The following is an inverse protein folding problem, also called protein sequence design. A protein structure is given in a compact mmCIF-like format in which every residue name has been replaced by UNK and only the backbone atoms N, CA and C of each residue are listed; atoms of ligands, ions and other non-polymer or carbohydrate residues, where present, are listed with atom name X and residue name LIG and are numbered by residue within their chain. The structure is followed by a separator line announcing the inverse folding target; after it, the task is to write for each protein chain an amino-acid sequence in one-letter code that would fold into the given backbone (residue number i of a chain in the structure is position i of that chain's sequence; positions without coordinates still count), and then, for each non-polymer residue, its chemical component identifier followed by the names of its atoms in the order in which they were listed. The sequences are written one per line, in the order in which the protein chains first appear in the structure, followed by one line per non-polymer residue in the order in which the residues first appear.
data_IF_187953265745
#
_entry.id   IF_187953265745
#
_cell.length_a   1.000
_cell.length_b   1.000
_cell.length_c   1.000
_cell.angle_alpha   90.00
_cell.angle_beta   90.00
_cell.angle_gamma   90.00
#
_symmetry.space_group_name_H-M   'P 1'
#
loop_
_entity.id
_entity.type
_entity.pdbx_description
1 polymer ?
#
# COMPACT_ATOMS: atom_id res chain seq x y z
N UNK A 1 -38.61 -28.06 -29.74
CA UNK A 1 -40.04 -27.04 -29.94
C UNK A 1 -39.13 -26.12 -31.27
N UNK A 2 -40.18 -25.67 -32.30
CA UNK A 2 -39.30 -24.68 -33.40
C UNK A 2 -38.90 -23.99 -32.74
N UNK A 3 -38.14 -23.08 -32.96
CA UNK A 3 -37.98 -21.54 -32.84
C UNK A 3 -38.50 -20.67 -33.40
N UNK A 4 -39.70 -19.93 -32.55
CA UNK A 4 -40.23 -18.83 -32.80
C UNK A 4 -39.06 -17.83 -33.49
N UNK A 5 -39.14 -18.01 -34.80
CA UNK A 5 -38.17 -16.39 -35.16
C UNK A 5 -39.25 -15.29 -34.78
N UNK A 6 -38.71 -14.79 -33.88
CA UNK A 6 -38.70 -13.24 -33.30
C UNK A 6 -38.66 -12.80 -34.19
N UNK A 7 -39.94 -11.81 -35.28
CA UNK A 7 -39.75 -11.00 -36.03
C UNK A 7 -38.98 -9.68 -35.71
N UNK A 8 -37.78 -9.27 -36.13
CA UNK A 8 -37.05 -8.04 -36.07
C UNK A 8 -38.04 -7.11 -35.25
N UNK A 9 -37.63 -6.12 -34.60
CA UNK A 9 -38.46 -4.93 -33.99
C UNK A 9 -38.37 -3.94 -35.23
N UNK A 10 -39.75 -3.71 -35.28
CA UNK A 10 -40.07 -2.44 -37.09
C UNK A 10 -39.30 -1.15 -36.03
N UNK A 11 -38.86 -0.38 -36.78
CA UNK A 11 -38.53 0.90 -36.93
C UNK A 11 -39.78 1.36 -37.41
N UNK A 12 -39.54 2.61 -36.59
CA UNK A 12 -40.93 3.81 -36.86
C UNK A 12 -39.98 5.34 -36.75
N UNK A 13 -40.49 6.42 -37.19
CA UNK A 13 -40.16 7.74 -37.80
C UNK A 13 -39.19 7.98 -36.13
N UNK A 14 -39.02 7.70 -34.91
CA UNK A 14 -38.18 7.90 -34.14
C UNK A 14 -37.04 7.47 -33.99
N UNK A 15 -37.28 5.96 -33.92
CA UNK A 15 -36.01 4.98 -33.97
C UNK A 15 -34.85 5.42 -34.94
N UNK A 16 -35.60 5.21 -36.08
CA UNK A 16 -34.76 5.50 -37.50
C UNK A 16 -33.85 7.33 -37.49
N UNK A 17 -34.65 8.25 -36.71
CA UNK A 17 -34.18 9.49 -36.30
C UNK A 17 -33.12 9.34 -35.35
N UNK A 18 -33.21 8.51 -34.24
CA UNK A 18 -32.12 8.24 -32.88
C UNK A 18 -30.79 7.45 -33.89
N UNK A 19 -31.03 6.69 -34.44
CA UNK A 19 -30.40 5.41 -34.76
C UNK A 19 -29.62 6.63 -36.03
N UNK A 20 -30.11 7.17 -37.12
CA UNK A 20 -29.57 8.27 -37.82
C UNK A 20 -28.76 9.51 -37.15
N UNK A 21 -28.90 9.58 -36.12
CA UNK A 21 -28.36 10.70 -35.16
C UNK A 21 -26.83 9.89 -34.41
N UNK A 22 -27.63 9.02 -33.64
CA UNK A 22 -26.69 7.99 -32.85
C UNK A 22 -24.71 7.37 -34.26
N UNK A 23 -25.33 7.39 -35.43
CA UNK A 23 -24.41 6.72 -36.35
C UNK A 23 -23.08 8.07 -36.39
N UNK A 24 -23.37 9.91 -35.96
CA UNK A 24 -22.86 10.66 -36.39
C UNK A 24 -22.11 11.21 -35.13
N UNK A 25 -23.29 11.24 -34.06
CA UNK A 25 -22.61 11.73 -33.24
C UNK A 25 -21.80 12.03 -32.36
N UNK A 26 -20.79 10.76 -32.75
CA UNK A 26 -19.37 10.87 -31.73
C UNK A 26 -18.84 11.49 -32.89
N UNK A 27 -18.72 11.59 -34.32
CA UNK A 27 -17.82 12.76 -35.15
C UNK A 27 -18.81 14.05 -35.70
N UNK A 28 -19.85 14.38 -34.35
CA UNK A 28 -20.00 15.90 -34.87
C UNK A 28 -19.58 17.17 -33.89
N UNK A 29 -19.81 17.97 -34.26
CA UNK A 29 -19.13 19.45 -33.83
C UNK A 29 -19.41 19.33 -32.57
N UNK A 30 -20.19 18.82 -32.00
CA UNK A 30 -20.96 19.08 -30.46
C UNK A 30 -21.63 17.65 -30.15
N UNK A 31 -20.88 16.28 -29.89
CA UNK A 31 -21.11 14.97 -29.70
C UNK A 31 -21.99 15.34 -28.28
N UNK A 32 -22.33 15.97 -27.03
CA UNK A 32 -22.72 15.59 -26.47
C UNK A 32 -24.75 16.11 -26.60
N UNK A 33 -24.62 17.52 -27.16
CA UNK A 33 -25.64 17.62 -27.82
C UNK A 33 -26.14 16.59 -28.53
N UNK A 34 -25.01 15.92 -29.63
CA UNK A 34 -26.09 14.86 -30.56
C UNK A 34 -26.28 13.99 -29.86
N UNK A 35 -25.80 13.28 -28.82
CA UNK A 35 -25.64 11.90 -28.39
C UNK A 35 -27.40 12.32 -27.20
N UNK A 36 -27.96 13.42 -26.71
CA UNK A 36 -29.13 13.86 -26.14
C UNK A 36 -29.91 13.86 -27.21
N UNK A 37 -29.88 14.62 -28.66
CA UNK A 37 -30.81 14.69 -29.48
C UNK A 37 -31.08 12.87 -29.77
N UNK A 38 -30.33 12.47 -30.10
CA UNK A 38 -30.59 10.47 -30.24
C UNK A 38 -31.52 10.19 -29.13
N UNK A 39 -30.75 10.01 -27.59
CA UNK A 39 -31.68 10.29 -26.12
C UNK A 39 -33.23 10.77 -26.34
N UNK A 40 -33.18 11.80 -26.95
CA UNK A 40 -34.40 12.53 -27.13
C UNK A 40 -35.66 11.52 -28.14
N UNK A 41 -34.73 11.93 -28.93
CA UNK A 41 -35.23 11.07 -30.59
C UNK A 41 -36.39 9.46 -30.04
N UNK A 42 -35.29 8.84 -29.45
CA UNK A 42 -35.04 7.49 -29.08
C UNK A 42 -36.54 7.53 -27.80
N UNK A 43 -36.31 8.23 -26.42
CA UNK A 43 -37.26 8.12 -25.97
C UNK A 43 -39.01 8.83 -25.96
N UNK A 44 -38.97 9.61 -27.12
CA UNK A 44 -40.35 10.23 -28.14
C UNK A 44 -40.85 8.97 -28.59
N UNK A 45 -40.08 8.09 -29.00
CA UNK A 45 -39.93 6.58 -29.66
C UNK A 45 -40.52 5.67 -28.66
N UNK A 46 -40.42 5.57 -27.27
CA UNK A 46 -40.89 4.74 -26.35
C UNK A 46 -41.84 5.40 -26.07
N UNK A 47 -42.12 6.75 -25.97
CA UNK A 47 -43.42 7.46 -25.58
C UNK A 47 -44.61 7.24 -26.01
N UNK A 48 -44.07 7.22 -27.66
CA UNK A 48 -45.50 7.00 -28.42
C UNK A 48 -45.54 5.08 -28.71
N UNK A 49 -44.45 4.65 -28.36
CA UNK A 49 -45.19 2.76 -29.11
C UNK A 49 -43.90 2.42 -27.58
N UNK A 50 -44.40 2.07 -26.34
CA UNK A 50 -43.57 1.72 -25.14
C UNK A 50 -43.65 -0.23 -25.42
N UNK A 51 -43.92 -0.50 -26.18
CA UNK A 51 -43.98 -2.14 -26.58
C UNK A 51 -42.33 -2.10 -27.57
N UNK A 52 -41.79 -1.04 -28.34
CA UNK A 52 -40.76 -1.17 -29.38
C UNK A 52 -39.46 -1.25 -28.43
N UNK A 53 -39.17 -2.68 -28.54
CA UNK A 53 -37.65 -2.73 -27.81
C UNK A 53 -36.47 -1.57 -28.59
N UNK A 54 -36.89 -1.59 -29.38
CA UNK A 54 -35.66 -0.70 -30.37
C UNK A 54 -35.75 0.68 -30.02
N UNK A 55 -36.60 1.86 -29.26
CA UNK A 55 -36.47 2.77 -29.05
C UNK A 55 -35.86 2.64 -27.52
N UNK A 56 -35.98 1.26 -27.17
CA UNK A 56 -35.09 1.34 -25.51
C UNK A 56 -33.54 1.04 -25.96
N UNK A 57 -33.40 0.03 -26.54
CA UNK A 57 -31.88 -0.11 -27.09
C UNK A 57 -31.67 1.01 -27.58
N UNK A 58 -31.75 1.92 -28.67
CA UNK A 58 -31.02 3.57 -29.13
C UNK A 58 -30.96 4.27 -27.35
N UNK A 59 -32.00 4.50 -26.73
CA UNK A 59 -31.76 5.10 -25.44
C UNK A 59 -30.86 4.76 -24.99
N UNK A 60 -30.73 3.35 -24.49
CA UNK A 60 -29.27 3.30 -23.59
C UNK A 60 -28.03 3.29 -24.60
N UNK A 61 -27.93 3.29 -26.00
CA UNK A 61 -27.20 3.54 -26.82
C UNK A 61 -26.53 4.94 -26.46
N UNK A 62 -27.50 6.01 -26.82
CA UNK A 62 -27.40 7.68 -26.35
C UNK A 62 -26.95 7.98 -25.50
N UNK A 63 -27.01 7.01 -24.36
CA UNK A 63 -27.01 7.50 -22.79
C UNK A 63 -25.36 6.86 -22.34
N UNK A 64 -24.68 5.93 -23.13
CA UNK A 64 -23.57 5.36 -22.97
C UNK A 64 -22.90 6.63 -23.57
N UNK A 65 -23.44 6.44 -24.81
CA UNK A 65 -22.07 8.23 -25.81
C UNK A 65 -22.30 8.87 -25.26
N UNK A 66 -23.26 9.75 -24.32
CA UNK A 66 -23.32 11.08 -23.70
C UNK A 66 -22.06 11.03 -22.32
N UNK A 67 -21.75 9.81 -21.85
CA UNK A 67 -21.24 9.68 -20.64
C UNK A 67 -20.39 10.06 -20.69
N UNK A 68 -19.08 10.19 -21.78
CA UNK A 68 -17.74 10.52 -21.85
C UNK A 68 -17.54 12.15 -22.07
N UNK A 69 -19.25 13.05 -22.21
CA UNK A 69 -18.88 14.10 -22.39
C UNK A 69 -19.60 14.97 -21.47
N UNK A 70 -19.77 14.29 -20.48
CA UNK A 70 -20.57 15.00 -19.37
C UNK A 70 -19.62 15.14 -17.59
N UNK A 71 -20.09 15.11 -16.83
CA UNK A 71 -19.47 15.30 -15.32
C UNK A 71 -19.78 14.13 -14.88
N UNK A 72 -18.62 13.86 -13.84
CA UNK A 72 -18.54 11.76 -13.37
C UNK A 72 -20.08 12.01 -12.86
N UNK A 73 -20.43 12.66 -12.17
CA UNK A 73 -21.69 11.98 -11.80
C UNK A 73 -23.08 12.01 -12.84
N UNK A 74 -22.86 12.73 -13.41
CA UNK A 74 -24.38 12.85 -14.91
C UNK A 74 -23.67 11.41 -15.61
N UNK A 75 -22.34 11.44 -15.76
CA UNK A 75 -22.07 9.78 -16.54
C UNK A 75 -22.29 8.74 -15.66
N UNK A 76 -22.30 8.71 -14.16
CA UNK A 76 -23.25 7.52 -13.45
C UNK A 76 -24.50 7.62 -13.91
N UNK A 77 -24.91 8.78 -13.96
CA UNK A 77 -26.84 8.17 -13.77
C UNK A 77 -26.83 8.01 -15.08
N UNK A 78 -26.07 8.70 -16.04
CA UNK A 78 -26.68 8.23 -17.74
C UNK A 78 -26.40 6.77 -17.86
N UNK A 79 -25.40 5.68 -17.27
CA UNK A 79 -24.70 4.58 -17.15
C UNK A 79 -25.52 3.70 -16.68
N UNK A 80 -26.24 4.21 -15.49
CA UNK A 80 -27.48 3.31 -14.37
C UNK A 80 -28.35 3.37 -15.57
N UNK A 81 -28.71 4.47 -16.13
CA UNK A 81 -30.02 4.58 -16.74
C UNK A 81 -29.81 3.81 -18.45
N UNK A 82 -28.92 3.92 -18.75
CA UNK A 82 -28.60 2.96 -20.06
C UNK A 82 -28.91 0.82 -19.30
N UNK A 83 -28.35 0.90 -18.37
CA UNK A 83 -28.60 -0.39 -17.85
C UNK A 83 -29.61 -0.76 -17.47
N UNK A 84 -30.36 0.13 -17.14
CA UNK A 84 -32.49 -0.25 -17.15
C UNK A 84 -32.83 -0.15 -18.29
N UNK A 85 -32.31 0.57 -19.53
CA UNK A 85 -32.94 0.88 -20.64
C UNK A 85 -32.68 -0.37 -21.44
N UNK A 86 -31.10 -0.76 -21.57
CA UNK A 86 -30.68 -1.93 -22.08
C UNK A 86 -31.73 -3.12 -21.83
N UNK A 87 -31.39 -3.32 -20.27
CA UNK A 87 -32.19 -4.60 -19.56
C UNK A 87 -33.51 -4.92 -20.26
N UNK A 88 -33.96 -3.69 -20.05
CA UNK A 88 -35.51 -3.43 -20.58
C UNK A 88 -35.52 -4.00 -22.30
N UNK A 89 -34.65 -3.79 -23.02
CA UNK A 89 -34.75 -3.96 -24.26
C UNK A 89 -34.56 -5.47 -24.75
N UNK A 90 -33.58 -6.30 -23.96
CA UNK A 90 -33.22 -7.56 -24.00
C UNK A 90 -34.44 -8.50 -23.50
N UNK A 91 -35.27 -8.26 -22.26
CA UNK A 91 -36.46 -8.52 -21.63
C UNK A 91 -37.27 -9.03 -23.04
N UNK A 92 -37.69 -7.27 -23.82
CA UNK A 92 -38.50 -7.23 -24.82
C UNK A 92 -38.19 -7.89 -25.81
N UNK A 93 -37.09 -8.03 -26.30
CA UNK A 93 -36.29 -8.65 -27.34
C UNK A 93 -35.00 -9.63 -27.07
N UNK A 94 -34.76 -10.96 -26.58
CA UNK A 94 -33.62 -11.74 -26.49
C UNK A 94 -32.66 -11.77 -27.55
N UNK A 95 -32.96 -11.29 -28.73
CA UNK A 95 -31.68 -11.84 -29.69
C UNK A 95 -30.91 -10.15 -29.10
N UNK A 96 -31.36 -9.28 -29.13
CA UNK A 96 -30.62 -7.96 -28.13
C UNK A 96 -29.39 -8.64 -27.02
N UNK A 97 -29.35 -9.64 -26.42
CA UNK A 97 -28.62 -9.73 -25.57
C UNK A 97 -27.00 -9.37 -25.97
N UNK A 98 -26.83 -10.12 -26.86
CA UNK A 98 -25.19 -10.23 -27.08
C UNK A 98 -24.63 -8.75 -27.77
N UNK A 99 -25.35 -8.07 -28.22
CA UNK A 99 -25.36 -6.29 -28.35
C UNK A 99 -25.08 -5.84 -27.47
N UNK A 100 -26.09 -5.89 -26.37
CA UNK A 100 -26.51 -5.42 -24.99
C UNK A 100 -24.76 -5.44 -24.27
N UNK A 101 -24.54 -6.64 -24.59
CA UNK A 101 -23.10 -7.01 -23.54
C UNK A 101 -21.95 -5.91 -24.43
N UNK A 102 -22.14 -5.98 -25.51
CA UNK A 102 -21.01 -4.95 -25.77
C UNK A 102 -21.46 -3.62 -25.38
N UNK A 103 -22.46 -2.98 -25.66
CA UNK A 103 -22.59 -1.70 -25.27
C UNK A 103 -22.42 -1.60 -23.35
N UNK A 104 -22.63 -2.67 -22.89
CA UNK A 104 -22.63 -2.69 -20.86
C UNK A 104 -21.04 -2.61 -21.14
N UNK A 105 -20.14 -3.47 -21.96
CA UNK A 105 -18.66 -3.20 -21.41
C UNK A 105 -18.27 -1.84 -22.30
N UNK A 106 -18.83 -1.20 -23.20
CA UNK A 106 -18.01 0.34 -23.35
C UNK A 106 -18.54 1.10 -22.53
N UNK A 107 -19.64 1.05 -21.70
CA UNK A 107 -20.43 1.97 -20.30
C UNK A 107 -19.35 1.83 -19.19
N UNK A 108 -19.27 0.32 -19.17
CA UNK A 108 -17.81 0.13 -17.86
C UNK A 108 -16.67 0.74 -18.63
N UNK A 109 -16.35 0.94 -19.89
CA UNK A 109 -14.60 1.15 -20.21
C UNK A 109 -14.75 2.83 -20.29
N UNK A 110 -16.05 3.48 -20.11
CA UNK A 110 -16.37 4.92 -20.46
C UNK A 110 -16.26 4.89 -18.72
N UNK A 111 -16.58 4.31 -17.73
CA UNK A 111 -16.39 4.51 -16.36
C UNK A 111 -15.32 4.94 -15.68
N UNK A 112 -14.74 3.33 -15.84
CA UNK A 112 -13.35 2.99 -15.57
C UNK A 112 -11.89 3.75 -16.15
N UNK A 113 -12.25 4.53 -17.70
CA UNK A 113 -11.22 5.82 -17.29
C UNK A 113 -11.55 6.99 -16.73
N UNK A 114 -12.31 7.29 -16.49
CA UNK A 114 -12.71 8.62 -15.84
C UNK A 114 -12.45 8.40 -14.55
N UNK A 115 -12.39 7.31 -13.71
CA UNK A 115 -12.20 6.84 -13.08
C UNK A 115 -10.75 6.79 -12.40
N UNK A 116 -9.57 6.71 -13.46
CA UNK A 116 -8.97 6.81 -13.54
C UNK A 116 -7.86 8.31 -13.16
N UNK A 117 -9.05 8.95 -14.54
CA UNK A 117 -8.60 10.46 -14.34
C UNK A 117 -9.11 11.29 -13.13
N UNK A 118 -10.10 10.88 -12.28
CA UNK A 118 -10.58 11.41 -10.68
C UNK A 118 -9.56 10.78 -9.75
N UNK A 119 -9.16 9.72 -10.34
CA UNK A 119 -8.11 9.23 -9.06
C UNK A 119 -6.76 9.96 -8.82
N UNK A 120 -5.73 10.09 -10.56
CA UNK A 120 -5.08 11.24 -10.63
C UNK A 120 -4.85 12.31 -10.31
N UNK A 121 -6.50 13.00 -10.39
CA UNK A 121 -6.82 14.34 -9.59
C UNK A 121 -6.83 14.30 -8.44
N UNK A 122 -6.82 13.38 -7.56
CA UNK A 122 -6.75 12.76 -5.91
C UNK A 122 -8.00 13.19 -5.53
N UNK A 123 -8.94 12.90 -6.12
CA UNK A 123 -10.70 12.46 -6.02
C UNK A 123 -10.74 11.27 -5.79
N UNK A 124 -10.35 10.64 -4.58
CA UNK A 124 -10.74 8.58 -4.77
C UNK A 124 -12.24 8.48 -4.46
N UNK A 125 -12.57 9.50 -3.35
CA UNK A 125 -14.10 9.29 -3.56
C UNK A 125 -15.31 9.13 -5.11
N UNK A 126 -14.49 10.09 -5.63
CA UNK A 126 -15.09 10.24 -7.09
C UNK A 126 -14.76 8.69 -7.79
N UNK A 127 -13.79 8.59 -8.07
CA UNK A 127 -13.15 7.28 -8.52
C UNK A 127 -13.37 5.95 -7.91
N UNK A 128 -14.07 5.92 -6.72
CA UNK A 128 -14.93 4.69 -6.28
C UNK A 128 -15.81 5.03 -6.87
N UNK A 129 -17.03 6.30 -6.40
CA UNK A 129 -18.26 5.85 -6.88
C UNK A 129 -18.26 5.33 -8.92
N UNK A 130 -17.60 5.67 -9.77
CA UNK A 130 -17.19 5.46 -10.59
C UNK A 130 -16.78 4.03 -10.85
N UNK A 131 -16.35 3.73 -10.25
CA UNK A 131 -15.43 2.46 -10.07
C UNK A 131 -16.90 1.04 -9.75
N UNK A 132 -17.63 1.31 -8.61
CA UNK A 132 -18.64 1.04 -8.51
C UNK A 132 -19.44 0.64 -9.47
N UNK A 133 -20.14 1.77 -9.78
CA UNK A 133 -20.74 2.12 -11.34
C UNK A 133 -20.62 1.10 -12.28
N UNK A 134 -19.10 0.85 -12.64
CA UNK A 134 -18.68 0.14 -13.52
C UNK A 134 -18.87 -1.09 -13.01
N UNK A 135 -18.51 -2.05 -12.09
CA UNK A 135 -18.96 -3.27 -11.73
C UNK A 135 -20.96 -3.08 -11.37
N UNK A 136 -21.68 -2.57 -11.27
CA UNK A 136 -22.82 -2.24 -11.15
C UNK A 136 -23.38 -2.44 -12.59
N UNK A 137 -23.28 -2.04 -13.77
CA UNK A 137 -23.24 -2.05 -15.28
C UNK A 137 -22.45 -3.18 -15.49
N UNK A 138 -21.81 -3.69 -15.72
CA UNK A 138 -20.77 -5.09 -16.56
C UNK A 138 -20.36 -5.35 -15.22
N UNK A 139 -21.20 -6.40 -14.84
CA UNK A 139 -20.63 -7.56 -12.65
C UNK A 139 -19.72 -8.31 -13.42
N UNK A 140 -18.82 -8.86 -12.42
CA UNK A 140 -17.84 -9.97 -12.74
C UNK A 140 -17.15 -10.10 -13.61
N UNK A 141 -17.01 -9.63 -14.78
CA UNK A 141 -16.08 -10.04 -15.81
C UNK A 141 -15.08 -9.32 -16.01
N UNK A 142 -14.57 -8.15 -16.04
CA UNK A 142 -13.21 -7.54 -15.82
C UNK A 142 -12.59 -7.56 -14.57
N UNK A 143 -11.83 -7.97 -14.22
CA UNK A 143 -10.73 -7.81 -13.04
C UNK A 143 -10.52 -6.18 -12.78
N UNK A 144 -9.98 -5.41 -13.80
CA UNK A 144 -9.33 -4.36 -13.76
C UNK A 144 -10.06 -3.23 -12.65
N UNK A 145 -11.38 -3.06 -12.92
CA UNK A 145 -12.34 -2.18 -12.17
C UNK A 145 -12.17 -2.89 -10.57
N UNK A 146 -12.41 -3.48 -10.47
CA UNK A 146 -12.55 -4.26 -8.50
C UNK A 146 -10.73 -4.19 -8.39
N UNK A 147 -9.82 -4.64 -9.07
CA UNK A 147 -8.72 -4.34 -8.57
C UNK A 147 -8.29 -3.05 -8.26
N UNK A 148 -8.72 -1.84 -8.61
CA UNK A 148 -8.56 -0.15 -8.40
C UNK A 148 -9.33 0.04 -7.71
N UNK A 149 -10.07 -0.91 -7.31
CA UNK A 149 -11.57 -0.72 -6.13
C UNK A 149 -10.69 -1.20 -5.14
N UNK A 150 -9.75 -2.20 -5.00
CA UNK A 150 -9.32 -2.92 -3.73
C UNK A 150 -8.19 -2.38 -3.42
N UNK A 151 -7.44 -1.51 -4.26
CA UNK A 151 -6.56 -0.60 -3.87
C UNK A 151 -6.62 0.60 -3.43
N UNK A 152 -7.74 1.28 -4.03
CA UNK A 152 -8.26 2.68 -3.69
C UNK A 152 -8.71 2.76 -2.23
N UNK A 153 -9.52 1.50 -2.12
CA UNK A 153 -10.73 1.33 -0.79
C UNK A 153 -9.52 1.11 0.39
N UNK A 154 -8.20 0.32 -0.03
CA UNK A 154 -7.16 0.05 0.84
C UNK A 154 -6.06 1.84 1.56
N UNK A 155 -5.75 2.58 0.37
CA UNK A 155 -5.64 4.41 0.71
C UNK A 155 -6.82 4.49 1.59
N UNK A 156 -7.74 4.73 1.18
CA UNK A 156 -8.70 5.19 2.00
C UNK A 156 -9.33 5.00 3.52
N UNK A 157 -8.37 4.02 3.84
CA UNK A 157 -8.81 3.04 5.10
C UNK A 157 -9.78 2.30 4.81
N UNK A 158 -10.78 2.07 3.91
CA UNK A 158 -12.01 1.27 3.80
C UNK A 158 -11.56 -0.52 3.64
N UNK A 159 -10.67 -0.84 4.80
CA UNK A 159 -9.74 -2.59 4.52
C UNK A 159 -10.97 -3.79 4.35
N UNK A 160 -12.26 -3.39 4.93
CA UNK A 160 -13.21 -4.48 4.38
C UNK A 160 -13.77 -4.62 2.64
N UNK A 161 -13.78 -3.76 2.59
CA UNK A 161 -14.21 -3.44 1.25
C UNK A 161 -12.85 -3.56 0.06
N UNK A 162 -11.78 -3.56 0.69
CA UNK A 162 -10.66 -3.84 -0.36
C UNK A 162 -10.50 -5.20 -0.45
N UNK A 163 -10.45 -5.89 0.94
CA UNK A 163 -10.26 -6.97 1.14
C UNK A 163 -11.42 -8.26 0.53
N UNK A 164 -12.60 -7.65 -0.20
CA UNK A 164 -13.68 -7.99 -0.68
C UNK A 164 -13.73 -7.56 -2.36
N UNK A 165 -12.79 -6.47 -2.61
CA UNK A 165 -12.76 -6.36 -3.62
C UNK A 165 -11.49 -7.45 -4.73
N UNK A 166 -10.64 -7.27 -3.95
CA UNK A 166 -9.09 -8.31 -4.15
C UNK A 166 -9.82 -9.87 -4.40
N UNK A 167 -10.78 -10.11 -3.18
CA UNK A 167 -11.59 -11.43 -3.57
C UNK A 167 -12.21 -11.33 -5.13
N UNK A 168 -12.75 -10.68 -5.29
CA UNK A 168 -13.93 -9.95 -6.30
C UNK A 168 -12.52 -10.24 -7.43
N UNK A 169 -11.88 -9.72 -8.13
CA UNK A 169 -10.32 -9.97 -8.76
C UNK A 169 -10.28 -11.62 -8.88
N UNK A 170 -9.99 -12.25 -8.12
CA UNK A 170 -9.38 -13.23 -7.77
C UNK A 170 -10.68 -14.78 -8.45
N UNK A 171 -11.98 -14.17 -8.18
CA UNK A 171 -13.08 -15.01 -8.85
C UNK A 171 -13.23 -14.55 -9.98
N UNK A 172 -13.15 -13.85 -10.52
CA UNK A 172 -13.01 -13.25 -12.07
C UNK A 172 -11.86 -14.13 -12.66
N UNK A 173 -10.98 -13.74 -12.26
CA UNK A 173 -9.43 -14.52 -13.09
C UNK A 173 -10.04 -16.15 -13.26
N UNK A 174 -10.11 -16.73 -11.85
CA UNK A 174 -9.78 -18.07 -11.73
C UNK A 174 -11.03 -18.78 -12.40
N UNK A 175 -11.95 -18.35 -12.45
CA UNK A 175 -13.09 -18.59 -13.20
C UNK A 175 -13.12 -18.42 -14.78
N UNK A 176 -12.19 -17.55 -15.27
CA UNK A 176 -12.70 -17.38 -16.60
C UNK A 176 -11.26 -16.86 -17.78
N UNK A 177 -10.23 -17.02 -16.63
CA UNK A 177 -8.90 -17.10 -17.46
C UNK A 177 -8.38 -18.03 -18.68
N UNK A 178 -9.69 -18.56 -18.86
CA UNK A 178 -9.67 -20.05 -20.33
C UNK A 178 -10.23 -19.25 -21.35
N UNK A 179 -11.27 -18.50 -21.19
CA UNK A 179 -12.03 -17.80 -21.74
C UNK A 179 -11.70 -16.77 -22.55
N UNK A 180 -10.29 -15.88 -21.79
CA UNK A 180 -9.42 -15.12 -22.63
C UNK A 180 -8.13 -15.52 -23.77
N UNK A 181 -7.75 -14.65 -24.63
CA UNK A 181 -6.76 -14.99 -25.15
C UNK A 181 -5.34 -14.77 -24.27
N UNK A 182 -4.58 -15.58 -24.99
CA UNK A 182 -3.54 -15.79 -24.12
C UNK A 182 -2.78 -14.11 -23.44
N UNK A 183 -2.73 -13.08 -23.97
CA UNK A 183 -2.49 -11.65 -24.03
C UNK A 183 -3.00 -11.06 -22.96
N UNK A 184 -3.96 -11.55 -22.94
CA UNK A 184 -5.02 -10.95 -21.64
C UNK A 184 -4.93 -11.75 -20.45
N UNK A 185 -4.56 -13.48 -20.91
CA UNK A 185 -4.67 -14.08 -19.86
C UNK A 185 -3.26 -13.83 -19.11
N UNK A 186 -2.11 -13.52 -19.71
CA UNK A 186 -0.87 -12.89 -18.72
C UNK A 186 -0.88 -11.98 -18.25
N UNK A 187 -1.60 -10.85 -18.60
CA UNK A 187 -2.15 -9.61 -17.60
C UNK A 187 -3.16 -9.87 -16.69
N UNK A 188 -3.81 -10.70 -16.47
CA UNK A 188 -4.47 -11.48 -15.90
C UNK A 188 -3.76 -12.14 -14.68
N UNK A 189 -3.13 -13.36 -15.06
CA UNK A 189 -2.17 -13.41 -14.28
C UNK A 189 -1.11 -12.68 -12.86
N UNK A 190 -0.78 -11.56 -13.86
CA UNK A 190 0.06 -10.60 -12.99
C UNK A 190 -1.19 -9.91 -12.26
N UNK A 191 -2.24 -9.54 -12.44
CA UNK A 191 -3.28 -9.34 -11.35
C UNK A 191 -3.45 -10.02 -9.91
N UNK A 192 -3.63 -11.20 -10.52
CA UNK A 192 -3.63 -12.37 -9.58
C UNK A 192 -3.03 -12.26 -8.40
N UNK A 193 -1.59 -12.41 -9.16
CA UNK A 193 -0.27 -12.26 -8.03
C UNK A 193 -0.26 -11.00 -7.02
N UNK A 194 -0.57 -9.96 -7.65
CA UNK A 194 -0.74 -8.70 -7.15
C UNK A 194 -1.85 -8.21 -6.24
N UNK A 195 -2.85 -9.38 -6.45
CA UNK A 195 -4.31 -8.71 -5.55
C UNK A 195 -4.31 -9.96 -4.55
N UNK A 196 -3.76 -10.82 -4.65
CA UNK A 196 -3.42 -12.18 -3.91
C UNK A 196 -2.35 -11.60 -2.56
N UNK A 197 -1.26 -11.19 -3.19
CA UNK A 197 -0.43 -10.19 -2.10
C UNK A 197 -0.85 -9.32 -1.34
N UNK A 198 -1.64 -8.16 -2.26
CA UNK A 198 -2.54 -6.86 -1.23
C UNK A 198 -3.43 -7.36 -0.50
N UNK A 199 -4.29 -8.40 -0.93
CA UNK A 199 -5.10 -8.51 0.15
C UNK A 199 -4.67 -9.79 1.13
N UNK A 200 -3.35 -10.23 0.89
CA UNK A 200 -2.47 -10.70 2.18
C UNK A 200 -2.40 -9.26 3.00
N UNK A 201 -1.65 -8.52 2.56
CA UNK A 201 -1.28 -7.36 3.43
C UNK A 201 -2.20 -6.44 4.27
N UNK A 202 -3.50 -6.47 3.58
CA UNK A 202 -4.61 -5.79 4.29
C UNK A 202 -5.28 -6.53 5.20
N UNK A 203 -5.37 -7.94 5.04
CA UNK A 203 -5.72 -8.65 5.88
C UNK A 203 -4.72 -8.98 7.10
N UNK A 204 -3.32 -8.46 6.93
CA UNK A 204 -2.43 -8.18 8.15
C UNK A 204 -2.85 -7.21 8.98
N UNK A 205 -2.74 -6.18 8.31
CA UNK A 205 -3.02 -5.11 8.72
C UNK A 205 -4.54 -5.02 9.79
N UNK A 206 -5.60 -5.48 9.26
CA UNK A 206 -6.57 -5.31 9.92
C UNK A 206 -6.78 -6.90 11.08
N UNK A 207 -5.64 -7.13 11.15
CA UNK A 207 -5.20 -8.52 12.30
C UNK A 207 -5.73 -9.46 12.12
N UNK A 208 -6.08 -9.89 10.72
CA UNK A 208 -7.07 -11.30 10.50
C UNK A 208 -5.96 -12.03 9.82
N UNK A 209 -4.92 -12.63 11.04
CA UNK A 209 -4.04 -13.11 10.80
C UNK A 209 -3.92 -14.67 10.28
N UNK A 210 -4.79 -15.58 10.25
CA UNK A 210 -4.80 -16.77 9.99
C UNK A 210 -5.25 -16.71 8.17
N UNK A 211 -6.31 -15.74 7.63
CA UNK A 211 -6.48 -15.54 6.72
C UNK A 211 -5.22 -14.97 5.89
N UNK A 212 -4.65 -13.86 6.90
CA UNK A 212 -3.08 -13.53 5.97
C UNK A 212 -2.18 -14.25 5.53
N UNK A 213 -2.36 -15.55 6.70
CA UNK A 213 -0.91 -16.17 6.05
C UNK A 213 -1.40 -17.79 5.24
N UNK A 214 -2.63 -17.70 5.27
CA UNK A 214 -3.23 -18.81 3.95
C UNK A 214 -3.17 -17.59 2.77
N UNK A 215 -3.70 -16.52 2.71
CA UNK A 215 -2.98 -16.01 1.31
C UNK A 215 -1.66 -15.97 0.83
N UNK A 216 -0.73 -15.47 2.10
CA UNK A 216 0.57 -15.17 1.52
C UNK A 216 1.18 -16.51 1.27
N UNK A 217 0.49 -17.76 1.81
CA UNK A 217 1.10 -19.10 1.85
C UNK A 217 0.91 -19.56 -0.42
N UNK A 218 -0.54 -19.01 -0.38
CA UNK A 218 -1.02 -19.32 -1.88
C UNK A 218 -0.02 -18.39 -2.74
N UNK A 219 0.13 -16.94 -2.61
CA UNK A 219 0.94 -15.96 -3.30
C UNK A 219 2.27 -16.91 -3.31
N UNK A 220 2.84 -17.53 -2.35
CA UNK A 220 3.97 -18.43 -2.13
C UNK A 220 4.38 -19.43 -3.41
N UNK A 221 3.03 -19.89 -3.52
CA UNK A 221 3.17 -21.41 -4.46
C UNK A 221 3.94 -20.71 -5.95
N UNK A 222 3.63 -19.51 -6.56
CA UNK A 222 4.09 -18.93 -7.50
C UNK A 222 5.53 -18.35 -7.87
N UNK A 223 5.78 -17.80 -6.25
CA UNK A 223 7.08 -17.02 -5.70
C UNK A 223 7.92 -17.38 -4.98
N UNK A 224 7.72 -18.32 -4.81
CA UNK A 224 8.63 -19.34 -3.28
C UNK A 224 10.01 -18.53 -2.86
N UNK A 225 10.34 -17.85 -3.49
CA UNK A 225 11.59 -16.78 -2.75
C UNK A 225 11.18 -15.50 -2.92
N UNK A 226 10.22 -14.75 -2.76
CA UNK A 226 9.64 -13.56 -2.75
C UNK A 226 9.68 -13.22 -0.60
N UNK A 227 10.97 -12.44 -0.79
CA UNK A 227 11.19 -12.25 0.35
C UNK A 227 10.10 -11.35 1.41
N UNK A 228 9.54 -10.35 0.73
CA UNK A 228 8.45 -9.10 1.29
C UNK A 228 7.59 -10.51 1.97
N UNK A 229 6.77 -11.31 0.75
CA UNK A 229 5.99 -12.26 1.00
C UNK A 229 6.17 -13.36 2.23
N UNK A 230 7.37 -13.51 2.34
CA UNK A 230 7.90 -14.68 3.17
C UNK A 230 8.17 -14.14 4.40
N UNK A 231 8.49 -12.51 4.45
CA UNK A 231 8.74 -11.89 6.25
C UNK A 231 6.79 -11.54 6.24
N UNK A 232 6.15 -11.37 5.15
CA UNK A 232 4.83 -11.08 5.82
C UNK A 232 3.92 -12.68 6.23
N UNK A 233 4.27 -13.53 5.71
CA UNK A 233 3.51 -14.96 5.97
C UNK A 233 4.25 -14.81 7.76
N UNK A 234 5.56 -14.84 7.76
CA UNK A 234 6.08 -14.83 9.12
C UNK A 234 5.61 -13.84 10.15
N UNK A 235 5.46 -12.76 9.47
CA UNK A 235 4.79 -11.95 11.08
C UNK A 235 3.20 -12.25 11.20
N UNK A 236 2.31 -12.57 9.87
CA UNK A 236 1.23 -12.67 10.10
C UNK A 236 1.19 -14.38 11.34
N UNK A 237 1.78 -15.20 10.52
CA UNK A 237 2.11 -16.47 11.71
C UNK A 237 2.30 -15.99 13.41
N UNK A 238 3.47 -15.20 13.38
CA UNK A 238 3.59 -14.16 14.88
C UNK A 238 2.66 -13.99 15.41
N UNK A 239 1.86 -12.97 15.00
CA UNK A 239 0.83 -12.28 15.45
C UNK A 239 -0.75 -13.06 15.86
N UNK A 240 -0.48 -14.15 14.56
CA UNK A 240 -1.61 -15.36 14.86
C UNK A 240 -1.29 -16.37 16.32
N UNK A 241 -0.28 -16.58 16.62
CA UNK A 241 0.45 -17.44 18.23
C UNK A 241 1.07 -18.36 17.51
N UNK A 242 1.62 -18.07 15.93
CA UNK A 242 2.04 -19.59 15.74
C UNK A 242 3.42 -19.08 15.44
N UNK A 243 4.65 -18.82 16.94
CA UNK A 243 5.63 -18.38 16.79
C UNK A 243 6.95 -19.09 16.08
N UNK A 244 6.68 -20.55 16.62
CA UNK A 244 7.68 -21.42 15.94
C UNK A 244 7.82 -21.76 14.07
N UNK A 245 6.58 -21.45 13.44
CA UNK A 245 6.59 -21.14 12.09
C UNK A 245 7.08 -19.65 11.88
N UNK A 246 6.70 -19.07 12.36
CA UNK A 246 7.11 -17.49 12.22
C UNK A 246 9.08 -17.82 12.29
N UNK A 247 9.23 -18.03 13.03
CA UNK A 247 10.75 -17.90 13.37
C UNK A 247 11.29 -19.36 12.27
N UNK A 248 11.20 -20.36 11.91
CA UNK A 248 11.69 -21.20 10.80
C UNK A 248 11.65 -20.26 9.23
N UNK A 249 10.43 -19.91 9.12
CA UNK A 249 10.99 -18.72 7.98
C UNK A 249 11.83 -17.45 8.24
N UNK A 250 11.63 -16.60 9.12
CA UNK A 250 12.67 -16.10 9.29
C UNK A 250 14.49 -16.48 9.34
N UNK A 251 14.66 -17.18 9.96
CA UNK A 251 15.50 -18.48 10.11
C UNK A 251 16.26 -18.23 8.71
N UNK A 252 15.24 -19.21 7.73
CA UNK A 252 15.31 -19.32 6.60
C UNK A 252 15.99 -18.67 5.65
N UNK A 253 14.83 -16.88 5.91
CA UNK A 253 15.53 -16.02 5.36
C UNK A 253 16.74 -15.28 5.66
N UNK A 254 17.25 -15.64 6.99
CA UNK A 254 18.75 -14.98 7.61
C UNK A 254 19.43 -15.96 6.87
N UNK A 255 19.45 -16.85 6.43
CA UNK A 255 20.70 -17.82 5.59
C UNK A 255 20.39 -17.67 4.51
N UNK A 256 19.36 -16.69 3.99
CA UNK A 256 20.22 -16.70 2.14
C UNK A 256 20.62 -15.34 2.24
N UNK A 257 21.43 -15.42 0.76
CA UNK A 257 22.26 -14.55 0.48
C UNK A 257 22.04 -13.24 -0.54
N UNK A 258 22.00 -12.21 -0.56
CA UNK A 258 21.98 -11.10 -1.72
C UNK A 258 20.79 -10.27 -0.45
N UNK A 259 20.36 -10.76 0.56
CA UNK A 259 19.48 -9.32 1.00
C UNK A 259 20.07 -8.19 1.44
N UNK A 260 19.54 -6.65 1.45
CA UNK A 260 19.72 -5.80 1.76
C UNK A 260 19.39 -5.01 2.53
N UNK A 261 20.06 -3.86 3.28
CA UNK A 261 19.98 -3.25 4.35
C UNK A 261 18.34 -3.59 4.94
N UNK A 262 17.62 -3.15 4.33
CA UNK A 262 16.26 -2.80 4.35
C UNK A 262 15.41 -4.40 4.85
N UNK A 263 16.00 -5.09 3.97
CA UNK A 263 15.67 -6.88 4.52
C UNK A 263 15.91 -7.20 5.73
N UNK A 264 17.14 -7.37 5.76
CA UNK A 264 17.32 -7.49 7.34
C UNK A 264 16.72 -6.78 8.51
N UNK A 265 16.73 -5.37 8.47
CA UNK A 265 15.98 -4.71 9.50
C UNK A 265 14.67 -5.03 9.23
N UNK A 266 13.73 -5.35 8.17
CA UNK A 266 12.14 -5.64 8.43
C UNK A 266 12.41 -7.15 9.03
N UNK A 267 13.34 -8.32 8.52
CA UNK A 267 13.31 -9.64 9.11
C UNK A 267 13.91 -9.22 10.98
N UNK A 268 14.61 -8.38 10.96
CA UNK A 268 14.68 -7.91 12.64
C UNK A 268 13.46 -7.74 13.50
N UNK A 269 13.06 -6.90 12.63
CA UNK A 269 11.98 -6.66 13.33
C UNK A 269 10.48 -7.64 13.70
N UNK A 270 10.41 -8.35 12.29
CA UNK A 270 9.48 -9.47 12.82
C UNK A 270 9.47 -10.33 13.40
N UNK A 271 11.06 -10.98 13.97
CA UNK A 271 12.02 -11.51 14.76
C UNK A 271 11.68 -10.62 16.31
N UNK A 272 11.74 -9.49 16.67
CA UNK A 272 11.44 -8.82 17.89
C UNK A 272 10.10 -8.74 17.99
N UNK A 273 8.86 -8.62 17.03
CA UNK A 273 7.80 -8.78 17.46
C UNK A 273 7.58 -10.07 17.99
N UNK A 274 7.76 -10.91 17.05
CA UNK A 274 7.52 -12.40 17.48
C UNK A 274 7.93 -13.13 18.59
N UNK A 275 9.20 -12.52 19.48
CA UNK A 275 9.52 -12.78 20.50
C UNK A 275 9.13 -12.05 21.54
N UNK A 276 8.23 -11.04 21.11
CA UNK A 276 7.17 -10.12 22.43
C UNK A 276 6.11 -10.96 22.35
N UNK A 277 5.63 -11.65 21.04
CA UNK A 277 4.18 -12.56 21.12
C UNK A 277 4.47 -13.59 21.92
N UNK A 278 5.25 -14.52 22.49
CA UNK A 278 5.19 -15.73 22.73
C UNK A 278 4.93 -15.96 24.15
N UNK A 279 4.17 -16.97 25.02
CA UNK A 279 4.10 -17.14 26.11
C UNK A 279 5.42 -17.61 26.76
N UNK A 280 5.39 -16.50 27.79
CA UNK A 280 7.02 -16.61 28.47
C UNK A 280 7.05 -17.82 29.58
N UNK A 281 5.99 -18.03 29.76
CA UNK A 281 5.71 -19.41 30.69
C UNK A 281 6.36 -20.53 30.07
N UNK A 282 5.99 -20.33 28.83
CA UNK A 282 6.25 -21.81 27.85
C UNK A 282 7.32 -21.81 26.88
N UNK A 283 7.74 -20.63 26.19
CA UNK A 283 9.08 -20.10 25.66
C UNK A 283 9.83 -19.25 26.25
N UNK A 284 11.21 -19.88 26.86
CA UNK A 284 12.18 -18.72 26.52
C UNK A 284 12.60 -17.57 25.31
N UNK A 285 12.14 -16.23 25.11
CA UNK A 285 12.01 -15.22 23.94
C UNK A 285 13.43 -15.01 23.74
N UNK A 286 14.36 -15.07 24.66
CA UNK A 286 15.55 -14.88 24.58
C UNK A 286 16.31 -15.16 23.46
N UNK A 287 16.26 -16.70 23.02
CA UNK A 287 17.12 -17.25 21.12
C UNK A 287 16.53 -16.56 19.98
N UNK A 288 15.22 -15.80 20.26
CA UNK A 288 14.79 -15.13 19.49
C UNK A 288 14.73 -13.90 19.23
N UNK A 289 15.48 -13.18 20.45
CA UNK A 289 15.99 -11.85 20.50
C UNK A 289 17.23 -12.18 19.74
N UNK A 290 18.26 -13.01 19.80
CA UNK A 290 19.69 -13.33 19.56
C UNK A 290 19.21 -13.16 18.20
N UNK A 291 18.43 -14.09 17.42
CA UNK A 291 17.86 -14.13 16.01
C UNK A 291 17.79 -12.63 15.31
N UNK A 292 16.92 -11.60 16.61
CA UNK A 292 17.07 -10.52 16.11
C UNK A 292 17.90 -9.70 15.63
N UNK A 293 18.92 -9.65 16.92
CA UNK A 293 20.32 -9.46 16.88
C UNK A 293 20.86 -9.86 15.87
N UNK A 294 20.94 -10.76 15.43
CA UNK A 294 21.35 -11.24 14.31
C UNK A 294 21.41 -10.77 12.86
N UNK A 295 19.68 -10.30 12.51
CA UNK A 295 19.13 -9.92 11.10
C UNK A 295 19.95 -8.56 11.17
N UNK A 296 19.54 -7.56 12.30
CA UNK A 296 19.89 -6.09 12.26
C UNK A 296 21.58 -5.96 12.36
N UNK A 297 22.37 -7.21 12.72
CA UNK A 297 23.87 -7.14 12.66
C UNK A 297 23.94 -6.98 10.93
N UNK A 298 23.27 -8.07 10.65
CA UNK A 298 24.02 -8.53 9.19
C UNK A 298 23.19 -7.15 8.38
N UNK A 299 22.11 -6.42 8.74
CA UNK A 299 22.05 -4.57 8.47
C UNK A 299 23.37 -3.74 8.87
N UNK A 300 23.60 -4.15 9.97
CA UNK A 300 24.49 -3.10 10.20
C UNK A 300 26.26 -3.55 9.80
N UNK A 301 26.43 -4.87 9.14
CA UNK A 301 27.46 -5.16 8.56
C UNK A 301 27.57 -4.30 6.75
N UNK A 302 26.29 -4.58 6.31
CA UNK A 302 26.50 -3.81 5.42
C UNK A 302 26.52 -2.38 5.73
N UNK A 303 25.81 -1.78 6.04
CA UNK A 303 25.98 -0.10 6.95
C UNK A 303 26.49 0.18 8.07
N UNK A 304 27.79 0.42 8.05
CA UNK A 304 28.38 0.43 9.58
C UNK A 304 27.55 1.23 10.67
N UNK A 305 27.14 2.41 9.63
CA UNK A 305 26.44 3.72 10.54
C UNK A 305 25.22 4.06 10.32
N UNK A 306 24.32 2.87 10.23
CA UNK A 306 23.08 2.43 9.90
C UNK A 306 22.72 2.26 11.32
N UNK A 307 22.38 3.92 12.52
CA UNK A 307 21.72 3.99 13.59
C UNK A 307 20.68 3.24 13.79
N UNK A 308 19.46 2.87 13.27
CA UNK A 308 18.77 1.86 13.72
C UNK A 308 19.13 0.71 13.73
N UNK A 309 20.08 0.08 12.66
CA UNK A 309 20.39 -1.23 12.57
C UNK A 309 21.22 -1.29 13.98
N UNK A 310 22.14 -0.79 14.53
CA UNK A 310 23.12 -0.55 15.54
C UNK A 310 22.21 -0.72 16.94
N UNK A 311 20.78 0.22 16.84
CA UNK A 311 20.58 0.29 17.89
C UNK A 311 19.51 -0.29 18.22
N UNK A 312 18.61 -0.94 17.21
CA UNK A 312 17.44 -2.21 17.41
C UNK A 312 18.79 -3.48 17.58
N UNK A 313 19.61 -3.69 17.47
CA UNK A 313 21.12 -4.50 17.81
C UNK A 313 20.98 -4.74 19.28
N UNK A 314 21.07 -3.20 19.43
CA UNK A 314 21.98 -3.28 20.95
C UNK A 314 20.70 -3.93 22.05
N UNK A 315 19.18 -3.39 21.29
CA UNK A 315 17.91 -3.64 22.44
C UNK A 315 17.70 -4.60 22.07
N UNK A 316 17.93 -5.81 20.84
CA UNK A 316 17.72 -6.91 20.82
C UNK A 316 18.56 -7.68 21.46
N UNK A 317 19.83 -7.58 21.58
CA UNK A 317 20.65 -7.82 22.68
C UNK A 317 20.92 -7.98 24.40
N UNK A 318 20.06 -6.51 24.54
CA UNK A 318 19.57 -6.40 25.76
C UNK A 318 18.49 -7.53 26.37
N UNK A 319 17.38 -7.46 25.72
CA UNK A 319 16.31 -8.56 25.40
C UNK A 319 16.61 -9.56 25.67
N UNK A 320 17.63 -10.00 25.22
CA UNK A 320 18.20 -11.48 25.02
C UNK A 320 19.19 -11.82 26.33
N UNK A 321 19.57 -10.78 26.86
CA UNK A 321 20.56 -10.94 27.72
C UNK A 321 21.98 -11.17 27.38
N UNK A 322 22.27 -10.59 25.98
CA UNK A 322 23.54 -11.32 25.75
C UNK A 322 24.39 -10.31 25.89
N UNK A 323 24.88 -9.86 27.14
CA UNK A 323 25.54 -8.42 27.77
C UNK A 323 26.96 -8.79 27.59
N UNK A 324 27.86 -9.62 27.25
CA UNK A 324 29.21 -9.93 26.41
C UNK A 324 29.23 -9.16 25.04
N UNK A 325 28.26 -9.61 24.34
CA UNK A 325 27.83 -9.15 23.18
C UNK A 325 27.51 -7.56 23.22
N UNK A 326 26.36 -7.21 23.47
CA UNK A 326 26.11 -5.79 23.94
C UNK A 326 26.83 -4.86 24.15
N UNK A 327 28.14 -4.95 25.12
CA UNK A 327 28.63 -4.22 25.65
C UNK A 327 29.60 -3.40 24.57
N UNK A 328 29.96 -4.21 23.59
CA UNK A 328 30.92 -3.50 22.32
C UNK A 328 29.70 -2.64 21.75
N UNK A 329 28.71 -3.36 21.05
CA UNK A 329 27.45 -2.73 19.96
C UNK A 329 27.04 -1.39 21.17
N UNK A 330 26.68 -1.35 22.32
CA UNK A 330 27.00 -0.35 23.20
C UNK A 330 27.52 0.87 22.57
N UNK A 331 28.99 0.68 23.01
CA UNK A 331 29.95 1.61 22.31
C UNK A 331 30.03 1.85 20.91
N UNK A 332 29.66 1.29 20.17
CA UNK A 332 29.54 1.99 18.77
C UNK A 332 28.37 2.30 18.61
N UNK A 333 27.20 2.20 19.20
CA UNK A 333 26.05 3.07 19.23
C UNK A 333 26.37 4.30 19.51
N UNK A 334 26.76 4.21 21.01
CA UNK A 334 27.54 5.84 21.95
C UNK A 334 27.99 6.67 20.72
N UNK A 335 29.62 5.86 19.69
CA UNK A 335 29.84 6.66 19.00
C UNK A 335 28.85 7.39 18.29
N UNK A 336 27.51 6.79 17.48
CA UNK A 336 27.17 7.30 16.21
C UNK A 336 25.42 8.19 16.81
N UNK A 337 25.12 7.74 18.05
CA UNK A 337 23.92 7.69 18.64
C UNK A 337 23.98 9.03 20.12
N UNK A 338 25.36 9.57 20.61
CA UNK A 338 25.89 10.19 21.78
C UNK A 338 24.73 10.93 23.03
N UNK A 339 23.92 11.92 21.92
CA UNK A 339 23.16 12.50 22.61
C UNK A 339 21.50 12.01 22.47
N UNK A 340 21.41 10.56 22.59
CA UNK A 340 20.20 9.74 23.00
C UNK A 340 20.44 8.91 24.72
N UNK A 341 19.59 9.60 25.49
CA UNK A 341 19.31 8.70 26.61
C UNK A 341 19.45 6.92 26.46
N UNK A 342 18.86 6.54 25.34
CA UNK A 342 18.31 5.08 25.47
C UNK A 342 19.97 4.57 25.17
N UNK A 343 20.82 5.22 24.69
CA UNK A 343 22.30 4.85 24.36
C UNK A 343 22.89 4.69 25.33
N UNK A 344 22.57 5.39 26.27
CA UNK A 344 23.41 5.22 27.73
C UNK A 344 22.67 4.27 28.30
N UNK A 345 21.51 3.92 28.57
CA UNK A 345 20.97 3.03 29.37
C UNK A 345 21.18 1.68 28.97
N UNK A 346 21.28 1.32 27.61
CA UNK A 346 21.64 0.00 26.95
C UNK A 346 23.13 -0.41 27.15
N UNK A 347 23.78 0.61 27.26
CA UNK A 347 25.62 0.38 27.63
C UNK A 347 25.53 0.65 29.61
N UNK A 348 24.58 0.96 30.07
CA UNK A 348 24.85 0.48 31.65
C UNK A 348 24.22 -0.52 31.91
N UNK A 349 22.92 -0.99 31.04
CA UNK A 349 22.48 -2.55 31.17
C UNK A 349 23.56 -3.23 31.03
N UNK A 350 24.33 -3.72 29.77
CA UNK A 350 25.65 -4.14 29.58
C UNK A 350 26.79 -4.17 30.47
N UNK A 351 26.98 -2.89 30.83
CA UNK A 351 28.17 -3.06 31.86
C UNK A 351 27.46 -3.60 33.68
N UNK A 352 26.44 -3.05 33.89
CA UNK A 352 25.78 -4.18 35.04
C UNK A 352 25.93 -5.67 34.72
N UNK A 353 25.33 -6.03 33.34
CA UNK A 353 25.48 -7.24 33.09
C UNK A 353 26.63 -8.07 32.98
N UNK A 354 27.58 -7.24 32.71
CA UNK A 354 29.10 -7.85 32.75
C UNK A 354 29.65 -7.56 34.17
N UNK A 355 28.99 -7.37 34.87
CA UNK A 355 28.99 -7.31 36.58
C UNK A 355 29.77 -5.67 36.45
N UNK A 356 30.21 -4.92 35.97
CA UNK A 356 31.26 -3.37 36.28
C UNK A 356 30.19 -2.22 36.70
N UNK A 357 29.08 -2.94 37.65
CA UNK A 357 28.34 -1.73 38.16
C UNK A 357 28.46 -0.33 38.82
N UNK A 358 29.52 -0.09 39.08
CA UNK A 358 30.10 1.27 38.90
C UNK A 358 30.46 1.81 38.27
N UNK A 359 30.49 1.19 37.16
CA UNK A 359 31.49 2.63 35.68
C UNK A 359 29.62 2.24 34.90
N UNK A 360 28.68 1.06 34.83
CA UNK A 360 27.26 1.15 34.96
C UNK A 360 26.39 2.73 35.36
N UNK A 361 26.51 2.76 36.56
CA UNK A 361 25.90 3.67 37.65
C UNK A 361 26.65 5.33 36.72
N UNK A 362 27.89 4.99 36.31
CA UNK A 362 28.70 6.93 35.94
C UNK A 362 28.11 6.91 35.00
N UNK A 363 27.76 6.03 33.62
CA UNK A 363 27.56 6.33 32.02
C UNK A 363 26.19 6.52 31.93
N UNK A 364 25.15 5.53 33.20
CA UNK A 364 23.94 6.21 33.43
C UNK A 364 23.66 7.85 33.71
N UNK A 365 24.37 8.03 34.69
CA UNK A 365 24.60 8.98 35.17
C UNK A 365 24.83 10.70 33.91
N UNK A 366 25.57 9.96 33.07
CA UNK A 366 25.97 10.91 32.03
C UNK A 366 25.06 10.98 31.17
N UNK A 367 24.74 10.25 30.78
CA UNK A 367 23.32 9.65 29.51
C UNK A 367 22.17 11.40 30.28
N UNK A 368 21.69 10.95 31.45
CA UNK A 368 21.02 11.86 31.98
C UNK A 368 21.71 13.58 32.58
N UNK A 369 22.54 13.66 31.93
CA UNK A 369 23.65 15.09 31.91
C UNK A 369 23.64 15.49 31.06
N UNK A 370 22.56 14.81 29.82
CA UNK A 370 22.78 15.96 28.30
C UNK A 370 22.68 17.04 28.67
N UNK A 371 23.07 18.02 28.39
CA UNK A 371 22.86 19.63 28.40
C UNK A 371 21.51 19.35 26.93
N UNK A 372 21.07 18.74 26.30
CA UNK A 372 20.07 18.30 25.71
C UNK A 372 19.88 16.95 24.65
N UNK A 373 18.80 16.38 24.52
CA UNK A 373 18.40 15.28 23.85
C UNK A 373 17.87 15.20 22.26
N UNK A 374 18.65 14.00 21.90
CA UNK A 374 18.21 13.64 20.26
C UNK A 374 17.54 12.35 20.32
N UNK A 375 16.14 12.11 20.11
CA UNK A 375 15.39 11.37 19.92
C UNK A 375 14.87 11.03 18.56
N UNK A 376 13.98 10.18 18.30
CA UNK A 376 13.63 9.89 17.03
C UNK A 376 12.13 9.40 16.72
N UNK A 377 11.51 9.99 16.02
CA UNK A 377 9.90 9.11 16.22
C UNK A 377 9.67 8.38 15.17
N UNK A 378 8.29 7.95 15.42
CA UNK A 378 8.18 6.81 14.68
C UNK A 378 7.01 7.13 13.74
N UNK A 379 7.61 6.72 12.50
CA UNK A 379 8.97 6.23 12.05
C UNK A 379 9.43 7.47 11.63
N UNK A 380 11.17 6.93 12.10
CA UNK A 380 12.28 8.33 12.04
C UNK A 380 12.81 8.68 10.78
N UNK A 381 12.69 7.39 9.54
CA UNK A 381 13.19 7.81 8.22
C UNK A 381 12.10 7.49 7.66
N UNK A 382 11.60 8.67 6.69
CA UNK A 382 10.53 8.21 5.22
C UNK A 382 11.25 8.39 3.96
N UNK A 383 11.52 7.33 3.53
CA UNK A 383 12.01 7.22 2.16
C UNK A 383 10.93 7.57 0.99
N UNK A 384 11.50 8.29 -0.29
CA UNK A 384 10.72 8.94 -1.12
C UNK A 384 10.17 8.02 -2.36
N UNK A 385 9.61 7.61 -2.54
CA UNK A 385 9.13 7.09 -4.50
C UNK A 385 9.31 7.99 -5.24
N UNK A 386 10.56 6.99 -5.71
CA UNK A 386 11.38 7.55 -6.86
C UNK A 386 12.73 8.07 -6.52
N UNK A 387 13.14 7.92 -5.08
CA UNK A 387 14.31 8.04 -4.04
C UNK A 387 14.54 9.20 -3.02
N UNK A 388 15.43 9.31 -2.41
CA UNK A 388 15.22 10.08 -1.45
C UNK A 388 15.07 9.78 0.02
N UNK A 389 14.37 10.71 0.91
CA UNK A 389 13.61 10.45 2.09
C UNK A 389 13.79 11.95 3.23
N UNK A 390 12.99 11.71 3.84
CA UNK A 390 12.98 12.44 4.84
C UNK A 390 13.51 11.68 6.32
N UNK A 391 14.66 12.07 7.04
CA UNK A 391 15.03 11.91 8.51
C UNK A 391 14.50 13.51 9.28
N UNK A 392 13.85 12.58 10.13
CA UNK A 392 13.49 13.42 11.40
C UNK A 392 13.82 13.31 13.10
N UNK A 393 14.22 14.19 13.23
CA UNK A 393 14.91 14.25 14.91
C UNK A 393 13.89 15.03 15.98
N UNK A 394 14.10 14.84 17.04
CA UNK A 394 13.01 15.33 18.31
C UNK A 394 14.08 16.10 19.35
N UNK A 395 14.62 16.79 19.20
CA UNK A 395 15.42 17.77 19.95
C UNK A 395 14.25 18.57 21.65
N UNK A 396 14.88 17.55 22.59
CA UNK A 396 14.46 18.21 23.70
C UNK A 396 15.63 19.16 24.49
N UNK A 397 15.71 20.36 24.96
CA UNK A 397 16.18 20.87 25.56
C UNK A 397 16.54 20.81 26.94
N UNK A 398 17.59 20.31 27.14
CA UNK A 398 17.84 20.28 29.09
C UNK A 398 18.24 20.89 30.23
N UNK A 399 19.20 21.78 29.67
CA UNK A 399 20.09 22.87 30.52
C UNK A 399 20.48 24.31 29.16
N UNK A 400 20.34 24.13 28.32
CA UNK A 400 21.17 25.06 27.02
C UNK A 400 19.98 26.30 27.27
N UNK A 401 20.80 27.40 26.69
CA UNK A 401 20.23 28.98 27.13
C UNK A 401 19.22 28.79 25.99
N UNK A 402 17.58 28.79 25.80
CA UNK A 402 17.21 29.04 24.84
C UNK A 402 16.82 30.18 23.63
N UNK A 403 17.33 29.74 22.57
CA UNK A 403 17.72 30.41 21.30
C UNK A 403 19.43 29.57 20.75
N UNK A 404 19.94 29.31 21.77
CA UNK A 404 21.03 28.69 21.46
C UNK A 404 21.21 27.62 20.32
N UNK A 405 21.79 27.54 19.03
CA UNK A 405 22.16 26.95 18.22
C UNK A 405 22.30 25.98 18.04
N UNK A 406 21.62 24.89 17.28
CA UNK A 406 22.08 23.46 17.92
C UNK A 406 22.07 22.95 16.20
N UNK A 407 23.51 23.01 15.27
CA UNK A 407 23.09 22.18 14.63
C UNK A 407 24.14 21.04 13.72
N UNK A 408 22.78 20.43 13.47
CA UNK A 408 23.22 18.66 12.74
C UNK A 408 23.16 18.61 11.36
N UNK A 409 24.32 17.54 11.55
CA UNK A 409 24.47 17.24 9.86
C UNK A 409 23.60 15.65 10.03
N UNK A 410 23.04 15.51 9.04
CA UNK A 410 21.97 14.08 8.72
C UNK A 410 22.42 13.50 7.65
N UNK A 411 23.42 12.31 8.13
CA UNK A 411 24.12 11.41 6.75
C UNK A 411 23.01 10.35 6.74
N UNK A 412 22.82 10.21 5.28
CA UNK A 412 21.76 9.31 4.57
C UNK A 412 22.64 8.12 4.10
N UNK A 413 21.87 6.70 3.87
CA UNK A 413 23.30 5.84 3.42
C UNK A 413 21.89 4.91 2.59
N UNK A 414 22.41 4.08 1.42
CA UNK A 414 21.62 3.30 0.70
C UNK A 414 21.49 1.68 0.75
N UNK A 415 20.65 1.04 0.30
CA UNK A 415 20.35 -0.55 0.58
C UNK A 415 21.53 -1.08 0.87
N UNK A 416 22.64 -1.08 -0.05
CA UNK A 416 23.94 -1.55 -0.20
C UNK A 416 24.77 -0.91 0.86
N UNK A 417 24.38 -0.15 1.87
CA UNK A 417 24.96 0.42 2.73
C UNK A 417 26.01 1.65 1.99
N UNK A 418 26.06 2.10 0.87
CA UNK A 418 26.45 3.61 0.15
C UNK A 418 26.13 4.95 0.83
N UNK A 419 26.74 5.73 1.11
CA UNK A 419 26.67 7.02 1.18
C UNK A 419 25.91 7.48 0.13
N UNK A 420 24.88 8.44 0.54
CA UNK A 420 23.81 9.28 -0.05
C UNK A 420 24.02 10.53 -0.27
N UNK A 421 24.83 11.21 0.66
CA UNK A 421 24.89 12.44 0.88
C UNK A 421 24.21 12.67 2.55
N UNK A 422 24.56 14.21 2.69
CA UNK A 422 23.80 14.85 4.25
C UNK A 422 23.36 15.85 3.58
N UNK A 423 22.41 16.11 4.89
CA UNK A 423 21.60 17.18 5.18
C UNK A 423 22.09 18.33 6.17
N UNK A 424 22.16 19.28 6.38
CA UNK A 424 22.70 20.16 7.33
C UNK A 424 21.43 20.71 7.94
N UNK A 425 21.06 20.63 9.57
CA UNK A 425 19.71 21.01 10.10
C UNK A 425 20.02 21.76 11.32
N UNK A 426 19.73 22.80 11.25
CA UNK A 426 19.91 23.76 12.19
C UNK A 426 18.70 23.79 12.95
N UNK A 427 18.46 23.88 14.44
CA UNK A 427 17.74 24.21 15.45
C UNK A 427 18.29 25.03 16.46
N UNK A 428 17.25 25.83 17.06
CA UNK A 428 17.09 27.01 17.74
C UNK A 428 16.28 26.26 19.24
N UNK A 429 17.59 26.10 20.58
CA UNK A 429 17.51 24.99 21.44
C UNK A 429 16.08 25.78 22.14
N UNK A 430 14.82 25.09 22.26
CA UNK A 430 13.68 26.06 22.55
C UNK A 430 13.59 26.08 24.08
N UNK A 431 12.50 26.76 25.17
CA UNK A 431 12.86 26.26 26.40
C UNK A 431 12.76 25.08 26.77
N UNK A 432 13.31 25.36 28.23
CA UNK A 432 13.53 23.87 28.94
C UNK A 432 12.38 22.96 28.97
N UNK A 433 12.92 22.33 28.65
CA UNK A 433 12.13 20.91 28.71
C UNK A 433 10.99 20.35 27.77
N UNK A 434 11.13 22.05 26.48
CA UNK A 434 10.45 21.50 25.54
C UNK A 434 10.70 20.83 24.55
N UNK A 435 10.17 19.91 23.30
CA UNK A 435 10.64 19.71 22.23
C UNK A 435 10.53 20.10 21.23
N UNK A 436 11.53 20.17 20.37
CA UNK A 436 11.04 20.62 18.52
C UNK A 436 11.67 19.81 17.86
N UNK A 437 10.77 19.54 16.71
CA UNK A 437 11.16 18.49 15.69
C UNK A 437 11.78 19.13 14.78
N UNK A 438 12.70 18.87 13.60
CA UNK A 438 13.23 19.06 12.83
C UNK A 438 13.42 17.79 11.38
N UNK A 439 13.38 18.43 10.46
CA UNK A 439 13.31 17.36 9.12
C UNK A 439 14.63 17.54 8.30
N UNK A 440 15.06 16.85 7.98
CA UNK A 440 16.39 16.67 6.95
C UNK A 440 15.99 16.09 5.65
N UNK A 441 15.40 16.38 4.68
CA UNK A 441 14.93 16.35 3.33
C UNK A 441 16.47 16.03 2.46
N UNK A 442 16.30 14.94 1.95
CA UNK A 442 17.68 14.35 1.17
C UNK A 442 16.66 13.81 -0.13
N UNK A 443 17.13 15.00 -1.54
CA UNK A 443 16.94 14.62 -2.81
C UNK A 443 18.36 13.57 -3.63
N UNK A 444 17.44 12.50 -4.01
CA UNK A 444 18.35 11.57 -4.17
C UNK A 444 17.34 10.79 -5.27
N UNK A 445 18.37 10.26 -6.50
CA UNK A 445 17.78 8.85 -7.56
C UNK A 445 17.62 7.69 -6.95
N UNK A 446 18.40 7.43 -5.60
CA UNK A 446 18.32 6.21 -4.77
C UNK A 446 17.58 6.72 -3.73
N UNK A 447 16.76 5.14 -3.22
CA UNK A 447 16.55 5.20 -1.89
C UNK A 447 16.72 4.98 -0.56
N UNK A 448 16.60 5.80 0.61
CA UNK A 448 17.34 5.59 1.82
C UNK A 448 16.78 4.60 2.64
N UNK A 449 17.79 3.98 3.11
CA UNK A 449 17.93 2.59 4.22
C UNK A 449 17.93 3.20 5.29
N UNK A 450 19.22 4.23 5.63
CA UNK A 450 19.55 4.37 6.54
C UNK A 450 19.99 5.60 6.93
N UNK A 451 20.35 5.84 8.13
CA UNK A 451 20.68 7.87 8.42
C UNK A 451 21.55 7.55 9.52
N UNK A 452 22.34 8.57 10.14
CA UNK A 452 22.79 9.07 11.31
C UNK A 452 22.78 10.29 12.05
N UNK A 453 22.76 10.67 13.03
CA UNK A 453 22.85 12.68 13.26
C UNK A 453 24.70 12.45 13.38
N UNK A 454 24.81 13.49 12.97
CA UNK A 454 26.49 13.96 13.54
C UNK A 454 26.08 15.31 14.42
N UNK A 455 25.76 15.80 15.67
CA UNK A 455 26.07 17.15 15.88
C UNK A 455 27.02 17.98 15.98
N UNK A 456 27.40 18.84 15.23
CA UNK A 456 28.23 19.45 14.80
C UNK A 456 28.64 21.03 16.27
N UNK A 457 27.70 21.54 16.76
CA UNK A 457 27.82 22.42 17.53
C UNK A 457 26.04 22.65 18.34
N UNK A 458 26.20 22.97 19.73
CA UNK A 458 27.07 23.09 20.46
C UNK A 458 28.21 22.05 21.09
N UNK A 459 29.63 21.49 21.05
CA UNK A 459 30.50 20.80 21.43
C UNK A 459 30.96 20.33 23.47
#
# INVERSE_FOLDING_TARGET
AVGVETARPRSDTHTNSAEFILLRAADSDDPAASFQQALDAATNGILQNPNNPLAYLLAGRAQIGLGPHVSADSMIAASLAADSLLTRAGEMYQPYLEEIAVHRENAWINLFNASLASGDAGNPEESIRLLETAEAVFPRTRPEALHNLGVTYGNEGRFDESIDAYGAVLEVIRGRIEEVDSATAANWRMREQNATFNRANVLTLVERYEEAATTYAEYLESAPGDVQALSGLAGALASGGRADSAQAIYNSLLDATGLGVRQYLDIGVGLYRSAQSVDTAVVDPRPIYSEAARAFRMAADISPRNRDAVYNMAQSLAEAEDWEVLLPVSEQLLELDPYNPQTYLLRALALNGTGDQEEAITVYTQGDSLDFRIEYPSPALAPRTGGGGVASVELTNNSLDPGTPVEMRVHFSGDDGRDLGSVDVRVEAPDQGVTVRADADLSSSETVSGFYVEVLSPR
#
